data_IF_093848322871
#
_entry.id   IF_093848322871
#
_cell.length_a   1.000
_cell.length_b   1.000
_cell.length_c   1.000
_cell.angle_alpha   90.00
_cell.angle_beta   90.00
_cell.angle_gamma   90.00
#
_symmetry.space_group_name_H-M   'P 1'
#
loop_
_entity.id
_entity.type
_entity.pdbx_description
1 polymer ?
#
# COMPACT_ATOMS: atom_id res chain seq x y z
N UNK A 1 -2.91 8.02 8.98
CA UNK A 1 -2.42 7.56 10.87
C UNK A 1 -2.20 5.82 10.00
N UNK A 2 -1.65 5.22 10.75
CA UNK A 2 -0.78 3.51 10.51
C UNK A 2 -2.46 2.95 11.80
N UNK A 3 -2.87 2.16 10.46
CA UNK A 3 -3.47 0.93 10.79
C UNK A 3 -3.46 0.22 12.15
N UNK A 4 -1.88 0.21 12.27
CA UNK A 4 -1.65 -0.72 13.57
C UNK A 4 -0.55 0.13 14.43
N UNK A 5 -1.12 0.91 15.47
CA UNK A 5 -0.12 1.61 16.23
C UNK A 5 1.00 0.42 16.62
N UNK A 6 2.29 1.89 16.94
CA UNK A 6 3.56 1.12 17.24
C UNK A 6 3.30 0.12 18.69
N UNK A 7 2.45 0.90 19.43
CA UNK A 7 2.61 -0.13 20.72
C UNK A 7 1.79 -1.31 20.52
N UNK A 8 0.73 -1.65 19.35
CA UNK A 8 0.38 -2.62 19.34
C UNK A 8 1.19 -3.49 18.42
N UNK A 9 1.78 -2.85 17.60
CA UNK A 9 3.34 -3.66 16.51
C UNK A 9 4.15 -4.90 17.93
N UNK A 10 4.45 -3.99 19.13
CA UNK A 10 5.18 -3.54 19.94
C UNK A 10 4.92 -4.92 20.89
N UNK A 11 3.57 -5.15 21.19
CA UNK A 11 2.58 -6.17 22.09
C UNK A 11 2.63 -6.99 21.32
N UNK A 12 2.47 -7.34 19.98
CA UNK A 12 2.58 -8.50 19.15
C UNK A 12 3.53 -8.80 19.25
N UNK A 13 4.62 -8.54 18.51
CA UNK A 13 5.70 -8.89 18.81
C UNK A 13 6.67 -9.26 20.27
N UNK A 14 5.96 -8.47 21.19
CA UNK A 14 6.39 -9.06 22.28
C UNK A 14 7.67 -8.04 22.92
N UNK A 15 8.03 -7.28 22.36
CA UNK A 15 9.15 -6.67 22.71
C UNK A 15 9.08 -5.50 23.27
N UNK A 16 9.82 -4.66 23.94
CA UNK A 16 10.41 -4.17 25.21
C UNK A 16 9.85 -2.37 24.64
N UNK A 17 9.64 -1.98 25.27
CA UNK A 17 9.34 -0.24 25.13
C UNK A 17 10.46 0.62 24.39
N UNK A 18 11.35 0.01 24.69
CA UNK A 18 12.95 1.19 24.01
C UNK A 18 12.99 0.12 22.84
N UNK A 19 12.46 -1.06 21.78
CA UNK A 19 13.26 -1.11 21.00
C UNK A 19 12.86 -0.35 19.82
N UNK A 20 13.88 0.11 18.93
CA UNK A 20 14.22 0.66 17.88
C UNK A 20 12.76 0.80 16.97
N UNK A 21 12.34 2.21 17.07
CA UNK A 21 11.34 2.00 16.62
C UNK A 21 11.19 2.11 14.66
N UNK A 22 12.34 2.36 14.09
CA UNK A 22 12.60 2.55 12.68
C UNK A 22 12.27 1.18 12.41
N UNK A 23 13.16 0.26 13.15
CA UNK A 23 13.26 -1.41 12.56
C UNK A 23 11.46 -2.27 12.24
N UNK A 24 10.50 -1.20 13.53
CA UNK A 24 9.68 -1.88 13.48
C UNK A 24 8.43 -1.03 12.55
N UNK A 25 8.95 0.20 12.39
CA UNK A 25 7.90 0.73 11.37
C UNK A 25 8.23 0.54 9.97
N UNK A 26 9.44 -0.05 9.70
CA UNK A 26 9.85 -0.60 8.14
C UNK A 26 8.70 -2.08 8.14
N UNK A 27 8.92 -2.68 9.22
CA UNK A 27 7.73 -4.13 8.97
C UNK A 27 6.24 -3.56 9.29
N UNK A 28 5.63 -2.75 9.34
CA UNK A 28 4.60 -2.80 9.54
C UNK A 28 3.79 -1.94 8.62
N UNK A 29 4.83 -1.00 7.52
CA UNK A 29 4.93 -0.43 6.34
C UNK A 29 4.17 -1.63 5.37
N UNK A 30 5.68 -2.37 5.36
CA UNK A 30 6.18 -4.01 4.89
C UNK A 30 4.51 -4.49 4.82
N UNK A 31 4.09 -4.72 5.84
CA UNK A 31 3.22 -6.15 5.96
C UNK A 31 1.38 -5.28 5.66
N UNK A 32 1.50 -3.74 5.75
CA UNK A 32 0.42 -3.20 5.43
C UNK A 32 0.28 -2.70 3.59
N UNK A 33 1.45 -3.34 3.00
CA UNK A 33 1.44 -3.10 1.77
C UNK A 33 1.29 -4.53 1.53
N UNK A 34 1.51 -5.26 1.81
CA UNK A 34 1.33 -6.83 1.04
C UNK A 34 0.16 -7.28 1.44
N UNK A 35 -0.43 -6.83 2.53
CA UNK A 35 -2.07 -7.31 2.69
C UNK A 35 -2.59 -6.40 1.45
N UNK A 36 -2.45 -4.79 1.49
CA UNK A 36 -3.05 -3.85 0.12
C UNK A 36 -3.04 -4.39 -1.10
N UNK A 37 -1.57 -5.24 -1.35
CA UNK A 37 -1.36 -5.86 -2.29
C UNK A 37 -2.09 -6.87 -2.55
N UNK A 38 -2.30 -8.02 -2.17
CA UNK A 38 -3.18 -9.22 -2.00
C UNK A 38 -4.66 -9.14 -2.11
N UNK A 39 -4.71 -7.87 -1.44
CA UNK A 39 -6.55 -7.78 -1.42
C UNK A 39 -6.99 -6.69 -2.75
N UNK A 40 -6.10 -6.39 -3.32
CA UNK A 40 -6.16 -5.68 -4.48
C UNK A 40 -6.65 -4.28 -4.15
N UNK A 41 -6.95 -3.94 -2.84
CA UNK A 41 -7.76 -2.61 -2.52
C UNK A 41 -6.74 -2.36 -1.69
N UNK A 42 -6.88 -0.60 -1.24
CA UNK A 42 -6.64 0.25 -0.23
C UNK A 42 -7.52 0.22 1.01
N UNK A 43 -6.82 -0.11 1.88
CA UNK A 43 -6.78 -0.43 3.68
C UNK A 43 -7.24 0.88 4.34
N UNK A 44 -8.57 1.25 4.64
CA UNK A 44 -8.72 2.44 5.44
C UNK A 44 -8.96 1.88 6.94
N UNK A 45 -8.37 2.69 7.75
CA UNK A 45 -8.22 2.64 9.36
C UNK A 45 -9.93 2.68 10.18
N UNK A 46 -10.63 3.54 9.60
CA UNK A 46 -11.98 3.58 9.65
C UNK A 46 -12.68 4.19 8.84
N UNK A 47 -14.11 4.34 8.69
CA UNK A 47 -15.21 4.66 7.92
C UNK A 47 -15.17 6.47 7.40
N UNK A 48 -14.30 6.42 8.98
CA UNK A 48 -14.19 8.45 8.29
C UNK A 48 -12.59 8.59 7.25
N UNK A 49 -12.19 8.29 7.68
CA UNK A 49 -10.93 7.79 6.45
C UNK A 49 -11.17 7.87 5.13
N UNK A 50 -12.19 6.34 4.96
CA UNK A 50 -12.54 6.44 3.90
C UNK A 50 -13.49 7.52 3.13
N UNK A 51 -14.34 7.85 3.76
CA UNK A 51 -15.14 9.40 3.52
C UNK A 51 -14.14 10.17 3.25
N UNK A 52 -13.21 10.82 3.87
CA UNK A 52 -12.66 11.87 3.61
C UNK A 52 -11.67 12.05 2.55
N UNK A 53 -11.11 10.26 2.49
CA UNK A 53 -10.57 9.78 0.98
C UNK A 53 -12.00 10.03 -0.47
N UNK A 54 -12.63 10.10 -0.16
CA UNK A 54 -13.89 10.08 -1.03
C UNK A 54 -14.90 11.71 -1.60
N UNK A 55 -14.12 11.96 -0.61
CA UNK A 55 -14.31 13.56 -0.51
C UNK A 55 -13.52 14.46 -1.30
N UNK A 56 -11.84 13.89 -1.03
CA UNK A 56 -11.05 14.58 -1.63
C UNK A 56 -10.82 14.00 -2.84
N UNK A 57 -11.94 12.73 -3.54
CA UNK A 57 -11.34 12.34 -4.91
C UNK A 57 -11.71 13.25 -6.18
N UNK A 58 -12.78 14.36 -6.38
CA UNK A 58 -12.80 15.28 -7.18
C UNK A 58 -11.81 16.00 -7.17
N UNK A 59 -11.49 16.27 -5.93
CA UNK A 59 -9.86 17.26 -6.17
C UNK A 59 -8.32 16.91 -6.48
N UNK A 60 -8.47 15.81 -6.37
CA UNK A 60 -7.22 14.71 -6.80
C UNK A 60 -7.35 14.96 -7.96
N UNK A 61 -8.52 13.99 -8.79
CA UNK A 61 -8.59 14.10 -10.06
C UNK A 61 -8.11 15.20 -10.98
N UNK A 62 -9.33 16.53 -10.46
CA UNK A 62 -8.79 17.20 -11.25
C UNK A 62 -7.13 18.21 -10.98
N UNK A 63 -6.70 17.94 -9.97
CA UNK A 63 -5.59 18.01 -9.94
C UNK A 63 -4.21 17.07 -10.62
N UNK A 64 -4.57 15.83 -10.84
CA UNK A 64 -4.01 14.91 -11.93
C UNK A 64 -4.00 15.28 -13.24
N UNK A 65 -5.16 16.14 -13.50
CA UNK A 65 -5.32 16.46 -15.09
C UNK A 65 -4.49 17.88 -15.30
N UNK A 66 -4.72 18.78 -14.41
CA UNK A 66 -4.29 19.88 -14.16
C UNK A 66 -2.12 19.90 -14.60
N UNK A 67 -2.18 18.63 -13.70
CA UNK A 67 -0.67 18.07 -13.15
C UNK A 67 -0.16 17.76 -15.21
N UNK A 68 -0.86 17.28 -15.53
CA UNK A 68 -0.53 16.58 -16.89
C UNK A 68 -0.53 17.87 -18.08
N UNK A 69 -1.42 18.20 -18.15
CA UNK A 69 -1.68 19.51 -18.96
C UNK A 69 -0.35 20.34 -18.99
N UNK A 70 -0.22 20.83 -17.63
CA UNK A 70 1.32 21.36 -17.24
C UNK A 70 2.69 20.87 -17.60
N UNK A 71 2.69 19.57 -17.70
CA UNK A 71 3.78 18.62 -17.94
C UNK A 71 3.97 18.51 -19.75
N UNK A 72 2.41 18.90 -20.22
CA UNK A 72 2.73 18.90 -21.72
C UNK A 72 2.59 20.01 -21.94
N UNK A 73 2.17 21.29 -21.95
CA UNK A 73 2.46 22.27 -22.08
C UNK A 73 4.40 22.52 -22.04
N UNK A 74 4.49 22.04 -20.80
CA UNK A 74 6.59 22.83 -20.55
C UNK A 74 7.24 21.19 -21.87
N UNK A 75 6.10 20.66 -22.18
CA UNK A 75 7.07 19.17 -23.06
C UNK A 75 7.31 20.14 -24.50
N UNK A 76 6.12 20.71 -24.70
CA UNK A 76 6.64 21.58 -26.02
C UNK A 76 7.83 22.37 -26.28
N UNK A 77 8.15 23.19 -25.29
CA UNK A 77 9.46 23.97 -25.32
C UNK A 77 10.53 22.92 -25.70
N UNK A 78 10.44 21.87 -25.16
CA UNK A 78 11.56 20.92 -25.44
C UNK A 78 12.03 20.44 -27.47
N UNK A 79 13.46 21.38 -27.48
CA UNK A 79 13.73 21.32 -28.53
C UNK A 79 13.76 19.89 -29.30
N UNK A 80 14.77 19.18 -28.72
CA UNK A 80 14.81 17.78 -28.75
C UNK A 80 13.97 16.88 -29.17
N UNK A 81 13.42 16.23 -29.92
CA UNK A 81 12.02 15.30 -30.48
C UNK A 81 12.09 13.81 -30.09
N UNK A 82 13.11 13.19 -29.20
CA UNK A 82 13.53 12.30 -28.29
C UNK A 82 12.97 12.28 -27.09
N UNK A 83 13.53 13.92 -26.60
CA UNK A 83 13.20 13.75 -24.59
C UNK A 83 12.26 14.60 -24.94
N UNK A 84 11.45 15.60 -26.12
CA UNK A 84 10.08 15.84 -26.06
C UNK A 84 9.08 14.29 -25.49
N UNK A 85 9.49 13.71 -26.44
CA UNK A 85 8.34 12.12 -26.61
C UNK A 85 8.63 11.63 -25.43
N UNK A 86 10.02 11.52 -24.85
CA UNK A 86 10.12 11.13 -23.53
C UNK A 86 9.37 11.66 -22.37
N UNK A 87 9.27 12.69 -22.53
CA UNK A 87 8.51 13.87 -22.08
C UNK A 87 6.94 13.64 -21.25
N UNK A 88 6.21 13.57 -22.97
CA UNK A 88 5.18 12.96 -22.97
C UNK A 88 5.25 11.35 -22.44
N UNK A 89 5.65 10.70 -22.76
CA UNK A 89 5.50 9.43 -21.87
C UNK A 89 5.28 9.45 -20.72
N UNK A 90 6.11 10.34 -20.10
CA UNK A 90 6.30 10.32 -18.58
C UNK A 90 5.09 11.33 -17.71
N UNK A 91 4.32 12.32 -18.40
CA UNK A 91 3.54 12.99 -17.81
C UNK A 91 1.93 11.87 -18.50
N UNK A 92 1.91 10.48 -19.41
CA UNK A 92 0.90 9.99 -19.47
C UNK A 92 0.69 9.35 -18.21
N UNK A 93 2.17 8.66 -18.11
CA UNK A 93 2.54 7.69 -16.92
C UNK A 93 2.02 8.25 -15.23
N UNK A 94 2.93 9.34 -15.04
CA UNK A 94 2.25 9.72 -14.10
C UNK A 94 0.86 10.18 -13.69
N UNK A 95 -0.04 10.77 -14.85
CA UNK A 95 -1.42 10.64 -14.51
C UNK A 95 -2.24 9.72 -14.64
N UNK A 96 -1.53 8.38 -15.46
CA UNK A 96 -2.46 7.73 -15.05
C UNK A 96 -2.30 6.97 -13.58
N UNK A 97 -0.78 6.87 -12.79
CA UNK A 97 -0.24 6.49 -11.75
C UNK A 97 -1.22 7.63 -10.21
N UNK A 98 -1.15 8.72 -10.90
CA UNK A 98 -1.96 9.57 -9.99
C UNK A 98 -3.37 9.32 -9.85
N UNK A 99 -4.13 9.07 -11.35
CA UNK A 99 -5.75 8.50 -11.37
C UNK A 99 -6.15 7.44 -10.45
N UNK A 100 -4.63 5.82 -10.37
CA UNK A 100 -5.13 4.75 -10.00
C UNK A 100 -5.18 4.82 -8.14
N UNK A 101 -4.19 6.17 -7.96
CA UNK A 101 -3.88 6.47 -6.33
C UNK A 101 -5.11 7.17 -6.12
N UNK A 102 -5.88 7.85 -6.87
CA UNK A 102 -7.40 8.36 -6.33
C UNK A 102 -8.35 7.42 -6.69
N UNK A 103 -8.24 6.79 -7.02
CA UNK A 103 -9.21 5.47 -7.77
C UNK A 103 -9.27 4.85 -6.32
N UNK A 104 -8.16 4.44 -5.90
CA UNK A 104 -7.91 3.60 -4.87
C UNK A 104 -9.21 3.88 -3.80
N UNK A 105 -9.95 5.00 -3.49
CA UNK A 105 -10.65 5.49 -2.35
C UNK A 105 -12.52 4.34 -3.12
N UNK A 106 -12.48 4.25 -4.12
CA UNK A 106 -13.97 3.78 -4.54
C UNK A 106 -13.93 2.36 -4.07
N UNK A 107 -12.95 1.40 -4.05
CA UNK A 107 -12.96 0.06 -3.75
C UNK A 107 -12.13 0.02 -2.41
N UNK A 108 -12.22 0.88 -1.57
CA UNK A 108 -11.52 0.86 -0.58
C UNK A 108 -12.42 0.12 0.43
N UNK A 109 -11.07 -0.34 1.14
CA UNK A 109 -11.76 -1.50 2.28
C UNK A 109 -11.94 -1.17 3.97
N UNK A 110 -12.46 -0.70 4.75
CA UNK A 110 -12.36 -0.46 6.27
C UNK A 110 -11.69 -1.73 7.07
N UNK A 111 -10.95 -1.66 7.60
CA UNK A 111 -9.97 -2.63 8.61
C UNK A 111 -11.32 -3.05 9.57
N UNK A 112 -11.26 -4.06 9.00
CA UNK A 112 -11.67 -5.58 10.40
C UNK A 112 -10.92 -6.41 10.88
N UNK A 113 -11.53 -7.12 11.81
CA UNK A 113 -10.51 -7.95 12.67
C UNK A 113 -9.96 -8.65 12.28
N UNK A 114 -10.48 -9.56 10.95
CA UNK A 114 -9.41 -10.15 10.05
C UNK A 114 -8.51 -9.92 9.52
N UNK A 115 -8.65 -8.81 8.63
CA UNK A 115 -7.48 -7.98 7.94
C UNK A 115 -6.57 -7.25 8.97
N UNK A 116 -6.72 -7.21 10.38
CA UNK A 116 -6.16 -6.56 11.42
C UNK A 116 -5.28 -7.65 11.54
N UNK A 117 -5.52 -8.66 12.08
CA UNK A 117 -5.32 -10.15 12.17
C UNK A 117 -3.97 -10.44 11.36
N UNK A 118 -4.47 -10.28 9.93
CA UNK A 118 -3.64 -11.34 8.81
C UNK A 118 -2.14 -9.74 8.67
N UNK A 119 -2.48 -8.25 9.32
CA UNK A 119 -1.58 -7.65 9.28
C UNK A 119 -0.65 -8.03 10.10
N UNK A 120 -1.11 -8.24 11.58
CA UNK A 120 0.05 -8.33 12.59
C UNK A 120 0.79 -9.90 12.14
N UNK A 121 -0.10 -11.03 11.75
CA UNK A 121 0.94 -12.16 11.68
C UNK A 121 1.49 -11.81 10.44
N UNK A 122 1.53 -11.34 9.56
CA UNK A 122 2.67 -10.77 8.22
C UNK A 122 3.97 -9.89 9.33
N UNK A 123 3.48 -8.93 9.92
CA UNK A 123 4.31 -8.45 10.76
C UNK A 123 5.41 -9.46 11.41
N UNK A 124 4.49 -9.90 12.61
CA UNK A 124 5.37 -11.29 13.17
C UNK A 124 6.18 -11.81 12.22
N UNK A 125 6.39 -12.38 11.17
CA UNK A 125 6.88 -13.35 10.18
C UNK A 125 7.82 -12.23 9.57
N UNK A 126 7.86 -10.92 9.43
CA UNK A 126 8.34 -9.83 8.57
C UNK A 126 9.92 -9.81 9.64
N UNK A 127 9.28 -9.44 11.32
CA UNK A 127 9.70 -9.46 12.52
C UNK A 127 10.94 -10.54 12.45
N UNK A 128 10.23 -11.61 12.62
CA UNK A 128 11.00 -12.73 12.77
C UNK A 128 12.33 -13.46 11.97
N UNK A 129 12.21 -13.18 10.44
CA UNK A 129 12.41 -13.95 9.51
C UNK A 129 13.34 -12.42 8.81
N UNK A 130 14.90 -12.71 8.99
CA UNK A 130 15.26 -11.44 8.37
C UNK A 130 16.29 -11.52 6.74
N UNK A 131 15.87 -13.14 6.76
CA UNK A 131 16.38 -13.53 5.82
C UNK A 131 15.84 -14.25 4.73
N UNK A 132 15.17 -14.20 3.19
CA UNK A 132 14.57 -15.04 2.41
C UNK A 132 14.86 -16.50 2.77
N UNK A 133 15.83 -17.02 2.82
CA UNK A 133 15.93 -18.17 3.03
C UNK A 133 16.51 -18.59 4.09
N UNK A 134 15.62 -19.71 4.64
CA UNK A 134 16.43 -20.63 6.18
C UNK A 134 16.74 -21.91 5.69
N UNK A 135 18.13 -21.82 5.88
CA UNK A 135 18.89 -23.26 5.11
C UNK A 135 18.52 -23.88 6.00
N UNK A 136 18.17 -25.08 6.04
CA UNK A 136 18.25 -26.51 7.21
C UNK A 136 16.98 -26.46 8.15
N UNK A 137 15.83 -26.04 8.16
CA UNK A 137 15.02 -26.38 8.96
C UNK A 137 13.32 -26.97 7.50
N UNK A 138 13.39 -27.81 7.61
CA UNK A 138 11.92 -28.08 7.41
C UNK A 138 10.45 -27.62 7.94
N UNK A 139 10.44 -25.88 7.27
CA UNK A 139 9.78 -24.99 7.50
C UNK A 139 8.45 -25.78 7.07
N UNK A 140 7.85 -26.53 8.23
CA UNK A 140 6.33 -26.64 7.82
C UNK A 140 5.66 -25.22 7.38
N UNK A 141 5.66 -24.68 6.35
CA UNK A 141 4.18 -23.53 6.47
C UNK A 141 3.07 -23.85 7.23
N UNK A 142 3.03 -23.02 8.17
CA UNK A 142 1.68 -23.23 8.88
C UNK A 142 0.79 -21.98 7.92
N UNK A 143 -0.10 -23.18 7.18
CA UNK A 143 -0.54 -22.92 6.07
C UNK A 143 -1.53 -21.28 5.76
N UNK A 144 -0.32 -20.20 5.15
CA UNK A 144 -0.34 -18.99 5.36
C UNK A 144 -1.54 -18.46 5.98
N UNK A 145 -1.79 -18.67 7.05
CA UNK A 145 -3.29 -18.02 7.89
C UNK A 145 -3.47 -16.69 7.94
N UNK A 146 -2.54 -16.00 7.42
CA UNK A 146 -2.85 -14.04 6.88
C UNK A 146 -3.38 -13.76 5.54
N UNK A 147 -3.24 -14.97 4.69
CA UNK A 147 -3.85 -15.30 3.48
C UNK A 147 -5.30 -15.24 3.29
N UNK A 148 -5.11 -16.83 4.14
CA UNK A 148 -6.75 -17.15 4.41
C UNK A 148 -7.64 -16.36 4.95
N UNK A 149 -7.05 -15.43 5.81
CA UNK A 149 -7.64 -14.21 6.58
C UNK A 149 -8.17 -13.34 5.72
N UNK A 150 -7.24 -13.34 4.48
CA UNK A 150 -7.64 -11.95 3.41
C UNK A 150 -7.95 -12.05 1.69
N UNK A 151 -8.70 -13.78 1.98
CA UNK A 151 -9.15 -13.80 0.51
C UNK A 151 -10.65 -13.52 0.71
N UNK A 152 -11.78 -13.29 1.51
CA UNK A 152 -12.60 -13.02 1.30
C UNK A 152 -12.97 -12.07 0.62
N UNK A 153 -11.94 -10.58 1.32
CA UNK A 153 -12.29 -9.61 0.85
C UNK A 153 -11.48 -9.37 -0.19
N UNK A 154 -10.75 -10.38 -0.90
CA UNK A 154 -9.59 -9.67 -2.18
C UNK A 154 -11.00 -9.77 -3.51
N UNK A 155 -10.90 -8.37 -3.74
CA UNK A 155 -11.15 -7.92 -5.32
C UNK A 155 -10.43 -8.95 -6.11
N UNK A 156 -11.13 -10.02 -6.72
CA UNK A 156 -10.71 -10.71 -8.06
C UNK A 156 -10.66 -9.74 -9.16
N UNK A 157 -9.54 -9.84 -10.05
CA UNK A 157 -9.55 -8.70 -10.88
C UNK A 157 -9.23 -9.90 -11.78
N UNK A 158 -10.46 -9.82 -12.70
CA UNK A 158 -10.61 -10.88 -13.53
C UNK A 158 -9.70 -10.40 -14.91
N UNK A 159 -8.64 -11.24 -15.46
CA UNK A 159 -7.25 -10.81 -16.34
C UNK A 159 -8.19 -10.20 -17.64
#
# INVERSE_FOLDING_TARGET
>A
MPIVSLAQARSHVRVEADYPEEQLQAAIAGAQDAAQAYLNRRIYKDADALALARSSYPAAMKAAAFAKSQALADAVFIEDGEERTAAIRLAVVTHREATAEAEACIHGVVVNASIFSAILLTLGHLYANRTDVIVGAQAVELPNGAKSLLRPYRRVMMP
#
